data_IF_475042797885
#
_entry.id   IF_475042797885
#
_cell.length_a   1.000
_cell.length_b   1.000
_cell.length_c   1.000
_cell.angle_alpha   90.00
_cell.angle_beta   90.00
_cell.angle_gamma   90.00
#
_symmetry.space_group_name_H-M   'P 1'
#
loop_
_entity.id
_entity.type
_entity.pdbx_description
1 polymer ?
#
# COMPACT_ATOMS: atom_id res chain seq x y z
N UNK A 1 -23.13 9.28 -14.55
CA UNK A 1 -22.90 9.09 -12.91
C UNK A 1 -23.78 7.85 -12.18
N UNK A 2 -25.16 7.59 -12.56
CA UNK A 2 -25.67 6.22 -12.81
C UNK A 2 -24.81 5.12 -13.53
N UNK A 3 -25.03 5.37 -14.74
CA UNK A 3 -24.37 4.54 -15.65
C UNK A 3 -23.22 3.73 -15.01
N UNK A 4 -22.22 4.92 -14.63
CA UNK A 4 -20.93 4.19 -14.23
C UNK A 4 -20.92 3.46 -12.99
N UNK A 5 -22.24 3.93 -12.16
CA UNK A 5 -22.40 3.10 -11.23
C UNK A 5 -22.70 1.54 -11.03
N UNK A 6 -23.98 1.33 -12.45
CA UNK A 6 -24.46 0.57 -13.02
C UNK A 6 -23.32 -0.73 -13.46
N UNK A 7 -22.15 -0.06 -14.59
CA UNK A 7 -21.05 -0.97 -15.16
C UNK A 7 -20.16 -1.46 -13.56
N UNK A 8 -19.98 -0.50 -12.49
CA UNK A 8 -19.25 -0.47 -11.58
C UNK A 8 -19.95 -2.13 -10.83
N UNK A 9 -20.86 -2.08 -10.43
CA UNK A 9 -22.09 -3.09 -9.28
C UNK A 9 -21.84 -4.34 -10.20
N UNK A 10 -21.89 -4.09 -11.85
CA UNK A 10 -21.70 -5.33 -12.83
C UNK A 10 -20.40 -6.03 -12.98
N UNK A 11 -19.88 -5.36 -12.80
CA UNK A 11 -18.10 -5.65 -13.06
C UNK A 11 -17.76 -6.46 -11.68
N UNK A 12 -17.79 -5.39 -10.63
CA UNK A 12 -17.06 -6.00 -9.38
C UNK A 12 -18.56 -6.58 -8.43
N UNK A 13 -17.58 -7.57 -7.14
CA UNK A 13 -18.53 -8.22 -6.20
C UNK A 13 -18.25 -7.45 -5.54
N UNK A 14 -18.49 -6.42 -4.11
CA UNK A 14 -17.85 -6.51 -2.89
C UNK A 14 -18.52 -7.42 -1.84
N UNK A 15 -17.98 -7.94 -1.55
CA UNK A 15 -18.09 -8.25 0.31
C UNK A 15 -17.58 -7.67 1.30
N UNK A 16 -18.15 -7.39 2.59
CA UNK A 16 -17.67 -7.34 3.57
C UNK A 16 -17.55 -8.54 4.65
N UNK A 17 -16.65 -8.46 5.50
CA UNK A 17 -16.91 -9.75 6.94
C UNK A 17 -16.10 -8.63 8.06
N UNK A 18 -16.44 -8.96 9.41
CA UNK A 18 -15.81 -8.26 10.48
C UNK A 18 -15.79 -9.00 11.31
N UNK A 19 -14.50 -9.76 11.99
CA UNK A 19 -13.61 -10.69 12.82
C UNK A 19 -13.85 -9.34 13.99
N UNK A 20 -13.61 -10.59 15.43
CA UNK A 20 -13.71 -9.67 16.67
C UNK A 20 -12.62 -11.25 17.15
N UNK A 21 -11.50 -10.42 17.63
CA UNK A 21 -10.42 -10.86 18.34
C UNK A 21 -9.83 -10.66 20.04
N UNK A 22 -9.48 -11.35 20.74
CA UNK A 22 -9.16 -11.12 22.38
C UNK A 22 -7.91 -10.69 22.18
N UNK A 23 -7.56 -9.55 22.44
CA UNK A 23 -6.44 -8.65 22.66
C UNK A 23 -5.40 -9.05 24.52
N UNK A 24 -4.61 -10.29 24.06
CA UNK A 24 -3.78 -10.88 25.43
C UNK A 24 -3.41 -9.30 25.92
N UNK A 25 -3.62 -9.21 27.25
CA UNK A 25 -3.05 -7.22 28.20
C UNK A 25 -1.61 -7.58 28.11
N UNK A 26 -0.18 -8.62 27.67
CA UNK A 26 0.40 -8.29 27.55
C UNK A 26 0.78 -7.12 25.97
N UNK A 27 0.27 -7.37 25.27
CA UNK A 27 0.06 -6.83 23.79
C UNK A 27 -0.52 -5.18 23.62
N UNK A 28 -1.17 -4.89 24.90
CA UNK A 28 -1.92 -3.75 25.12
C UNK A 28 -1.48 -2.38 24.67
N UNK A 29 0.17 -2.48 25.70
CA UNK A 29 1.31 -1.62 25.21
C UNK A 29 1.86 -1.41 23.99
N UNK A 30 2.03 -2.60 23.28
CA UNK A 30 2.43 -2.30 22.24
C UNK A 30 1.28 -2.25 20.92
N UNK A 31 -0.15 -2.80 21.20
CA UNK A 31 -0.84 -2.16 20.48
C UNK A 31 -0.86 -1.16 20.01
N UNK A 32 -1.22 -0.09 21.42
CA UNK A 32 -1.01 1.39 21.68
C UNK A 32 -0.39 2.33 20.71
N UNK A 33 1.19 1.35 20.93
CA UNK A 33 2.65 2.38 19.96
C UNK A 33 2.05 2.13 18.47
N UNK A 34 1.11 1.20 18.18
CA UNK A 34 0.85 0.63 16.14
C UNK A 34 -0.33 1.45 15.81
N UNK A 35 -1.53 1.80 16.80
CA UNK A 35 -2.99 1.97 16.30
C UNK A 35 -3.35 3.11 17.08
N UNK A 36 -2.75 3.76 17.83
CA UNK A 36 -3.43 5.20 18.29
C UNK A 36 -2.88 6.16 17.25
N UNK A 37 -4.35 6.93 17.01
CA UNK A 37 -3.90 7.86 15.96
C UNK A 37 -4.19 9.25 17.17
N UNK A 38 -3.80 10.39 16.02
CA UNK A 38 -3.89 11.88 16.38
C UNK A 38 -5.58 12.21 16.28
N UNK A 39 -5.65 12.41 18.26
CA UNK A 39 -6.94 12.84 18.72
C UNK A 39 -7.57 12.05 18.94
N UNK A 40 -6.72 10.86 19.32
CA UNK A 40 -7.79 9.79 20.36
C UNK A 40 -7.61 10.20 21.64
N UNK A 41 -8.94 10.17 22.73
CA UNK A 41 -9.22 10.80 23.82
C UNK A 41 -8.55 9.86 24.79
N UNK A 42 -8.71 8.17 24.53
CA UNK A 42 -8.23 7.43 25.53
C UNK A 42 -7.33 6.86 24.52
N UNK A 43 -5.73 6.65 23.99
CA UNK A 43 -5.03 6.21 23.23
C UNK A 43 -5.02 4.61 23.22
N UNK A 44 -4.87 4.28 24.80
CA UNK A 44 -4.75 2.36 24.85
C UNK A 44 -6.08 1.61 24.45
N UNK A 45 -7.55 2.33 25.05
CA UNK A 45 -8.63 1.62 24.69
C UNK A 45 -8.84 1.71 23.52
N UNK A 46 -8.68 3.22 22.48
CA UNK A 46 -8.83 3.16 21.47
C UNK A 46 -8.19 2.34 20.27
N UNK A 47 -6.73 2.13 20.40
CA UNK A 47 -6.24 1.12 19.68
C UNK A 47 -6.41 -0.07 19.79
N UNK A 48 -6.67 -0.56 21.41
CA UNK A 48 -6.76 -2.10 21.24
C UNK A 48 -8.46 -1.98 20.87
N UNK A 49 -9.42 -1.52 20.44
CA UNK A 49 -10.72 -1.57 20.24
C UNK A 49 -10.57 -1.64 18.40
N UNK A 50 -9.76 -0.65 17.95
CA UNK A 50 -9.58 -1.12 16.56
C UNK A 50 -8.60 -1.67 16.21
N UNK A 51 -7.28 -2.59 16.95
CA UNK A 51 -7.17 -4.10 16.59
C UNK A 51 -7.74 -5.24 16.71
N UNK A 52 -8.84 -5.23 17.90
CA UNK A 52 -9.42 -6.00 18.03
C UNK A 52 -10.85 -6.40 16.63
N UNK A 53 -10.86 -5.39 16.39
CA UNK A 53 -12.12 -5.54 14.85
C UNK A 53 -11.11 -5.00 13.59
N UNK A 54 -11.07 -6.62 13.56
CA UNK A 54 -10.52 -6.35 11.63
C UNK A 54 -12.02 -6.81 10.82
N UNK A 55 -11.74 -5.95 10.06
CA UNK A 55 -12.71 -5.91 8.99
C UNK A 55 -11.95 -6.06 7.48
N UNK A 56 -12.43 -6.74 6.71
CA UNK A 56 -11.84 -7.22 5.36
C UNK A 56 -13.03 -7.15 4.20
N UNK A 57 -12.45 -6.33 3.96
CA UNK A 57 -13.42 -5.98 2.27
C UNK A 57 -12.49 -7.02 1.36
N UNK A 58 -13.75 -7.59 0.62
CA UNK A 58 -13.06 -8.85 -0.55
C UNK A 58 -13.64 -7.69 -1.41
N UNK A 59 -13.11 -7.54 -2.94
CA UNK A 59 -13.69 -6.79 -4.70
C UNK A 59 -13.25 -7.97 -5.20
N UNK A 60 -14.19 -8.61 -5.87
CA UNK A 60 -13.80 -9.94 -7.23
C UNK A 60 -14.43 -8.90 -8.49
N UNK A 61 -13.26 -8.97 -9.11
CA UNK A 61 -13.68 -8.80 -10.58
C UNK A 61 -14.04 -9.73 -11.50
N UNK A 62 -15.41 -9.64 -11.84
CA UNK A 62 -16.22 -10.74 -13.05
C UNK A 62 -15.14 -11.08 -13.89
N UNK A 63 -14.92 -10.08 -14.50
CA UNK A 63 -14.06 -10.41 -15.69
C UNK A 63 -12.92 -10.98 -15.89
N UNK A 64 -12.23 -11.08 -14.71
CA UNK A 64 -10.91 -11.43 -15.31
C UNK A 64 -10.96 -12.98 -13.74
N UNK A 65 -12.03 -12.86 -12.85
CA UNK A 65 -12.21 -13.94 -11.58
C UNK A 65 -10.81 -13.52 -11.23
N UNK A 66 -10.82 -12.79 -10.41
CA UNK A 66 -9.50 -11.97 -9.78
C UNK A 66 -10.01 -11.49 -8.41
N UNK A 67 -9.67 -11.88 -7.49
CA UNK A 67 -10.04 -11.21 -6.10
C UNK A 67 -8.99 -10.96 -5.11
N UNK A 68 -9.86 -9.67 -4.52
CA UNK A 68 -8.49 -8.62 -3.53
C UNK A 68 -9.12 -8.71 -2.34
N UNK A 69 -8.54 -8.89 -1.24
CA UNK A 69 -8.84 -9.00 -0.14
C UNK A 69 -8.20 -7.78 0.38
N UNK A 70 -9.11 -6.72 1.34
CA UNK A 70 -8.08 -5.24 1.99
C UNK A 70 -8.21 -5.30 3.29
N UNK A 71 -7.52 -5.17 4.17
CA UNK A 71 -7.64 -5.30 5.27
C UNK A 71 -7.14 -3.81 6.25
N UNK A 72 -7.87 -2.45 6.42
CA UNK A 72 -7.51 -1.24 6.29
C UNK A 72 -6.46 -1.36 7.53
N UNK A 73 -6.35 -2.40 8.43
CA UNK A 73 -5.43 -2.37 9.76
C UNK A 73 -4.05 -2.38 9.54
N UNK A 74 -3.91 -3.35 7.99
CA UNK A 74 -2.64 -3.90 7.68
C UNK A 74 -1.93 -2.20 6.76
N UNK A 75 -2.59 -0.68 6.56
CA UNK A 75 -1.95 0.25 6.93
C UNK A 75 -1.00 0.60 8.09
N UNK A 76 -1.94 0.45 8.95
CA UNK A 76 -1.28 0.75 10.62
C UNK A 76 -0.66 0.29 10.69
N UNK A 77 -0.18 -1.03 10.78
CA UNK A 77 1.19 -1.67 10.58
C UNK A 77 2.19 -0.81 10.51
N UNK A 78 2.83 -0.89 12.19
CA UNK A 78 4.48 0.11 11.76
C UNK A 78 5.44 -0.75 10.60
N UNK A 79 5.78 0.69 10.06
CA UNK A 79 6.82 0.34 9.09
C UNK A 79 8.08 0.05 9.74
N UNK A 80 8.97 -1.00 9.25
CA UNK A 80 10.37 -0.90 9.68
C UNK A 80 11.17 0.42 9.50
N UNK A 81 11.35 1.36 10.03
CA UNK A 81 12.14 3.36 10.04
C UNK A 81 12.74 2.42 8.69
N UNK A 82 12.18 3.16 7.55
CA UNK A 82 13.06 3.52 6.75
C UNK A 82 14.28 3.73 7.46
N UNK A 83 15.67 3.74 6.69
CA UNK A 83 16.71 4.46 7.43
C UNK A 83 16.66 5.87 6.71
N UNK A 84 16.92 6.77 7.37
CA UNK A 84 16.64 8.31 7.53
C UNK A 84 17.94 8.30 6.73
N UNK A 85 17.69 8.54 5.22
CA UNK A 85 18.53 8.61 4.38
C UNK A 85 18.08 8.34 2.89
N UNK A 86 18.99 9.42 2.43
CA UNK A 86 17.99 10.27 1.47
C UNK A 86 17.33 9.25 0.27
N UNK A 87 16.23 9.17 -0.43
CA UNK A 87 16.37 8.81 -1.95
C UNK A 87 17.50 8.86 -3.04
N UNK A 88 17.61 7.55 -2.84
CA UNK A 88 19.49 7.63 -3.65
C UNK A 88 19.06 7.81 -4.98
N UNK A 89 17.69 7.97 -5.23
CA UNK A 89 17.66 8.23 -6.60
C UNK A 89 17.92 9.29 -7.36
N UNK A 90 18.27 10.66 -6.66
CA UNK A 90 18.76 11.85 -7.74
C UNK A 90 20.41 11.69 -7.62
N UNK A 91 21.30 11.01 -6.33
CA UNK A 91 22.58 10.40 -6.48
C UNK A 91 22.78 9.58 -7.64
N UNK A 92 21.84 8.66 -7.66
CA UNK A 92 21.73 7.58 -8.83
C UNK A 92 21.76 8.35 -10.23
N UNK A 93 20.86 9.49 -9.78
CA UNK A 93 20.64 10.20 -11.41
C UNK A 93 21.66 10.51 -12.10
N UNK A 94 21.89 11.49 -11.05
CA UNK A 94 23.12 12.56 -11.07
C UNK A 94 24.23 11.44 -11.40
N UNK A 95 25.04 10.53 -11.25
CA UNK A 95 25.62 9.71 -11.87
C UNK A 95 25.70 8.96 -12.65
N UNK A 96 24.33 8.48 -13.31
CA UNK A 96 23.94 8.38 -14.79
C UNK A 96 23.72 9.21 -16.15
N UNK A 97 23.50 10.43 -15.47
CA UNK A 97 23.67 11.74 -16.69
C UNK A 97 24.89 11.53 -17.66
N UNK A 98 24.91 11.25 -18.58
CA UNK A 98 26.01 12.09 -19.67
C UNK A 98 26.22 10.75 -20.41
N UNK A 99 26.51 11.43 -21.91
CA UNK A 99 27.17 10.11 -23.10
C UNK A 99 28.36 9.50 -22.16
N UNK A 100 28.20 8.33 -22.68
CA UNK A 100 29.41 6.86 -21.90
C UNK A 100 29.02 6.77 -20.54
N UNK A 101 28.49 7.23 -19.86
CA UNK A 101 27.45 6.53 -18.54
C UNK A 101 26.43 6.04 -18.34
N UNK A 102 25.72 6.20 -19.24
CA UNK A 102 24.22 5.83 -19.74
C UNK A 102 24.06 4.55 -21.04
N UNK A 103 23.95 3.88 -21.52
CA UNK A 103 24.05 2.82 -23.02
C UNK A 103 23.01 3.62 -23.41
N UNK A 104 21.93 4.41 -22.59
CA UNK A 104 20.64 4.98 -23.39
C UNK A 104 20.84 6.56 -23.18
N UNK A 105 21.49 7.42 -23.21
CA UNK A 105 22.07 8.24 -23.55
C UNK A 105 22.82 8.82 -24.55
N UNK A 106 23.65 7.92 -25.05
CA UNK A 106 24.18 7.79 -26.46
C UNK A 106 23.05 6.97 -27.61
N UNK A 107 22.10 8.19 -27.78
CA UNK A 107 21.11 7.07 -28.91
C UNK A 107 21.81 6.86 -30.27
N UNK A 108 22.38 7.25 -30.64
CA UNK A 108 23.24 7.40 -32.48
C UNK A 108 24.61 6.13 -31.99
N UNK A 109 24.94 5.49 -30.79
CA UNK A 109 26.00 4.67 -30.97
C UNK A 109 25.67 3.39 -30.31
N UNK A 110 24.59 3.28 -29.03
CA UNK A 110 23.87 2.01 -28.65
C UNK A 110 22.44 1.97 -28.99
N UNK A 111 22.17 2.95 -29.73
CA UNK A 111 20.56 2.38 -30.23
C UNK A 111 20.58 1.23 -32.35
N UNK A 112 19.99 0.57 -31.97
CA UNK A 112 19.76 -0.43 -33.35
C UNK A 112 19.45 0.15 -34.34
N UNK A 113 20.52 0.42 -35.49
CA UNK A 113 20.56 1.36 -36.58
C UNK A 113 19.25 0.28 -37.56
N UNK A 114 18.69 1.11 -38.05
CA UNK A 114 17.28 0.53 -38.65
C UNK A 114 18.05 0.82 -40.09
N UNK A 115 18.31 -1.01 -41.11
CA UNK A 115 18.70 -0.93 -42.01
C UNK A 115 18.02 -1.20 -42.79
N UNK A 116 17.22 0.02 -43.94
CA UNK A 116 16.97 -0.18 -45.05
C UNK A 116 17.55 0.42 -45.99
#
# INVERSE_FOLDING_TARGET
PDDERALFEWMFVLSGDTGTLDLPEELRAKVERWFALPGDTDLAEQACRRACEQRLVRVTNRATSTTVVYNPLRACRPQPAQPDGADPTEEQIAESEGVGKCDFCDPFRMTAADSW
#
